data_IF_726297840537
#
_entry.id   IF_726297840537
#
_cell.length_a   1.000
_cell.length_b   1.000
_cell.length_c   1.000
_cell.angle_alpha   90.00
_cell.angle_beta   90.00
_cell.angle_gamma   90.00
#
_symmetry.space_group_name_H-M   'P 1'
#
loop_
_entity.id
_entity.type
_entity.pdbx_description
1 polymer ?
#
# COMPACT_ATOMS: atom_id res chain seq x y z
N UNK A 1 22.11 -11.33 4.03
CA UNK A 1 21.38 -11.74 3.19
C UNK A 1 20.40 -12.31 4.54
N UNK A 2 19.17 -12.18 4.44
CA UNK A 2 17.85 -12.03 5.51
C UNK A 2 16.76 -13.39 4.69
N UNK A 3 16.52 -14.16 5.76
CA UNK A 3 15.13 -15.12 5.60
C UNK A 3 14.46 -14.57 6.51
N UNK A 4 13.20 -14.18 6.43
CA UNK A 4 12.02 -13.24 6.83
C UNK A 4 10.48 -14.40 6.94
N UNK A 5 9.88 -13.96 7.70
CA UNK A 5 8.81 -14.89 7.52
C UNK A 5 8.03 -12.86 7.70
N UNK A 6 6.57 -12.84 7.20
CA UNK A 6 5.70 -11.92 7.18
C UNK A 6 5.53 -11.50 8.25
N UNK A 7 5.20 -12.34 9.49
CA UNK A 7 5.23 -12.33 10.69
C UNK A 7 5.84 -11.84 11.82
N UNK A 8 6.92 -11.69 11.66
CA UNK A 8 8.06 -11.07 11.62
C UNK A 8 8.63 -9.57 11.69
N UNK A 9 7.57 -8.97 10.73
CA UNK A 9 7.87 -7.70 10.14
C UNK A 9 6.74 -6.74 11.12
N UNK A 10 6.85 -5.40 11.73
CA UNK A 10 6.51 -4.78 12.49
C UNK A 10 5.03 -4.83 11.85
N UNK A 11 3.40 -4.76 12.18
CA UNK A 11 2.66 -4.44 12.29
C UNK A 11 2.07 -2.84 12.43
N UNK A 12 1.81 -2.50 11.65
CA UNK A 12 1.41 -0.90 12.19
C UNK A 12 -0.04 -0.49 11.66
N UNK A 13 -1.17 0.24 11.82
CA UNK A 13 -2.24 -0.12 11.55
C UNK A 13 -3.14 -0.95 10.98
N UNK A 14 -2.40 -0.92 9.28
CA UNK A 14 -3.31 -2.27 8.91
C UNK A 14 -2.30 -2.76 7.86
N UNK A 15 -0.80 -2.92 8.03
CA UNK A 15 -0.02 -3.39 7.11
C UNK A 15 1.76 -4.38 8.28
N UNK A 16 1.75 -4.94 7.61
CA UNK A 16 2.92 -5.21 7.64
C UNK A 16 3.52 -4.61 6.51
N UNK A 17 5.06 -4.10 7.48
CA UNK A 17 5.74 -3.21 6.65
C UNK A 17 7.70 -3.96 6.89
N UNK A 18 7.69 -4.13 5.63
CA UNK A 18 9.04 -4.15 5.06
C UNK A 18 9.42 -2.72 4.68
N UNK A 19 10.45 -2.42 5.63
CA UNK A 19 11.16 -1.19 5.19
C UNK A 19 12.92 -1.58 4.53
N UNK A 20 13.04 -1.36 2.95
CA UNK A 20 13.83 -1.41 2.44
C UNK A 20 14.97 -1.49 3.18
N UNK A 21 15.57 0.07 3.97
CA UNK A 21 16.84 0.79 4.39
C UNK A 21 17.27 -0.14 5.52
N UNK A 22 16.51 -0.86 6.26
CA UNK A 22 16.80 -1.97 7.40
C UNK A 22 17.30 -3.33 7.11
N UNK A 23 17.05 -3.34 5.74
CA UNK A 23 17.12 -4.98 5.02
C UNK A 23 17.93 -5.32 4.04
N UNK A 24 18.31 -3.55 3.65
CA UNK A 24 19.29 -3.94 2.65
C UNK A 24 18.79 -3.75 1.19
N UNK A 25 17.40 -2.99 0.68
CA UNK A 25 16.85 -3.22 -0.53
C UNK A 25 16.44 -2.15 -0.71
N UNK A 26 16.61 -2.19 -2.14
CA UNK A 26 16.08 -0.54 -2.67
C UNK A 26 14.50 -0.03 -2.60
N UNK A 27 13.52 -0.52 -2.20
CA UNK A 27 12.12 -0.42 -2.15
C UNK A 27 11.68 -0.58 -1.15
N UNK A 28 10.66 -0.15 -0.35
CA UNK A 28 9.71 -0.91 0.85
C UNK A 28 8.77 -1.52 0.24
N UNK A 29 7.76 -2.46 0.90
CA UNK A 29 6.73 -3.17 0.39
C UNK A 29 6.19 -2.99 2.17
N UNK A 30 4.63 -2.91 1.51
CA UNK A 30 3.75 -2.59 2.35
C UNK A 30 2.43 -3.85 2.34
N UNK A 31 2.50 -5.15 3.38
CA UNK A 31 0.93 -6.12 3.10
C UNK A 31 -0.25 -5.67 3.87
N UNK A 32 -0.73 -5.12 3.45
CA UNK A 32 -2.26 -4.59 3.73
C UNK A 32 -2.60 -5.74 3.73
N UNK A 33 -3.76 -5.73 4.89
CA UNK A 33 -5.06 -6.47 6.00
C UNK A 33 -5.83 -5.56 6.31
N UNK A 34 -6.62 -5.18 5.96
CA UNK A 34 -7.72 -3.69 6.36
C UNK A 34 -9.15 -4.02 6.43
N UNK A 35 -9.44 -3.94 7.73
CA UNK A 35 -10.97 -4.16 7.72
C UNK A 35 -11.98 -3.09 7.01
N UNK A 36 -13.19 -3.53 6.28
CA UNK A 36 -13.67 -2.78 5.67
C UNK A 36 -14.04 -1.57 6.55
N UNK A 37 -14.06 -0.61 5.64
CA UNK A 37 -14.10 1.10 5.50
C UNK A 37 -12.70 1.67 6.28
N UNK A 38 -11.58 0.56 6.30
CA UNK A 38 -10.21 1.11 6.63
C UNK A 38 -9.21 1.59 5.52
N UNK A 39 -8.40 2.58 5.61
CA UNK A 39 -7.71 3.32 4.34
C UNK A 39 -6.77 4.39 4.84
N UNK A 40 -5.61 4.88 4.32
CA UNK A 40 -5.55 5.87 4.78
C UNK A 40 -5.76 6.69 4.05
N UNK A 41 -5.39 8.03 4.75
CA UNK A 41 -5.98 9.54 4.55
C UNK A 41 -5.27 9.98 3.34
N UNK A 42 -6.06 10.62 2.21
CA UNK A 42 -4.93 11.49 0.96
C UNK A 42 -3.97 12.33 1.26
N UNK A 43 -2.90 11.74 0.32
CA UNK A 43 -1.13 11.66 0.44
C UNK A 43 -0.65 11.64 -0.10
N UNK A 44 0.79 12.06 -0.96
CA UNK A 44 1.62 11.75 -1.64
C UNK A 44 3.34 11.05 -1.22
N UNK A 45 3.86 10.04 -2.06
CA UNK A 45 4.73 10.12 -1.72
C UNK A 45 5.71 10.83 -2.95
N UNK A 46 6.80 11.02 -2.92
CA UNK A 46 7.55 11.87 -3.77
C UNK A 46 8.51 10.26 -4.81
N UNK A 47 7.95 8.98 -4.79
CA UNK A 47 8.34 8.09 -5.58
C UNK A 47 7.43 7.82 -5.97
N UNK A 48 6.90 6.24 -6.99
CA UNK A 48 6.09 5.93 -7.74
C UNK A 48 5.84 4.58 -6.48
N UNK A 49 4.66 4.08 -6.43
CA UNK A 49 4.14 3.21 -5.52
C UNK A 49 3.48 2.21 -6.74
N UNK A 50 3.27 1.10 -6.39
CA UNK A 50 2.09 0.13 -6.91
C UNK A 50 1.46 -0.84 -6.27
N UNK A 51 0.78 -0.67 -6.31
CA UNK A 51 -0.85 -1.81 -5.37
C UNK A 51 -0.82 -2.60 -5.88
N UNK A 52 -0.71 -3.92 -5.54
CA UNK A 52 -1.37 -5.10 -6.03
C UNK A 52 -2.51 -5.62 -5.26
N UNK A 53 -3.57 -5.76 -5.69
CA UNK A 53 -5.15 -5.96 -4.62
C UNK A 53 -4.91 -7.81 -4.97
N UNK A 54 -4.83 -8.64 -4.27
CA UNK A 54 -4.44 -10.04 -3.81
C UNK A 54 -6.56 -10.35 -3.35
N UNK A 55 -7.12 -9.82 -2.66
CA UNK A 55 -7.98 -10.05 -2.17
C UNK A 55 -9.03 -9.11 -1.85
N UNK A 56 -10.44 -8.97 -2.05
CA UNK A 56 -11.85 -8.21 -1.60
C UNK A 56 -11.49 -7.03 -2.70
N UNK A 57 -12.38 -5.90 -2.12
CA UNK A 57 -12.63 -4.81 -3.06
C UNK A 57 -12.17 -3.27 -2.53
N UNK A 58 -11.73 -2.66 -3.60
CA UNK A 58 -11.28 -1.51 -2.98
C UNK A 58 -11.44 -0.54 -3.73
N UNK A 59 -11.70 0.82 -3.07
CA UNK A 59 -11.80 1.99 -4.10
C UNK A 59 -10.83 3.29 -3.58
N UNK A 60 -10.25 2.90 -4.85
CA UNK A 60 -8.84 3.78 -5.26
C UNK A 60 -8.79 5.36 -5.72
N UNK A 61 -8.36 6.30 -4.92
CA UNK A 61 -8.63 7.49 -5.95
C UNK A 61 -7.04 7.43 -6.06
N UNK A 62 -6.49 8.08 -7.63
CA UNK A 62 -5.18 8.35 -7.80
C UNK A 62 -5.54 10.03 -8.52
N UNK A 63 -5.00 11.41 -8.06
CA UNK A 63 -5.50 12.49 -8.75
C UNK A 63 -6.93 12.39 -8.83
N UNK A 64 -7.41 12.77 -10.19
CA UNK A 64 -8.45 12.58 -9.98
C UNK A 64 -9.63 11.89 -10.44
N UNK A 65 -8.80 10.56 -10.62
CA UNK A 65 -9.34 9.12 -10.47
C UNK A 65 -9.77 8.29 -9.95
N UNK A 66 -11.20 8.15 -9.81
CA UNK A 66 -11.27 6.96 -8.63
C UNK A 66 -12.05 5.74 -9.12
N UNK A 67 -11.78 5.11 -9.15
CA UNK A 67 -11.99 3.27 -9.61
C UNK A 67 -12.36 2.24 -8.51
N UNK A 68 -13.44 1.65 -9.00
CA UNK A 68 -13.35 0.12 -7.56
C UNK A 68 -12.16 -0.54 -8.13
N UNK A 69 -11.80 -1.66 -7.64
CA UNK A 69 -10.68 -2.33 -7.46
C UNK A 69 -11.07 -3.85 -7.16
N UNK A 70 -10.81 -4.91 -7.63
CA UNK A 70 -10.95 -6.41 -7.31
C UNK A 70 -9.80 -7.26 -6.89
N UNK A 71 -9.29 -8.25 -6.73
CA UNK A 71 -7.99 -9.48 -6.87
C UNK A 71 -7.97 -9.25 -7.98
N UNK A 72 -6.78 -8.94 -8.29
CA UNK A 72 -6.09 -8.88 -9.88
C UNK A 72 -5.38 -7.54 -9.94
N UNK A 73 -6.22 -6.70 -9.68
CA UNK A 73 -5.90 -5.35 -9.60
C UNK A 73 -4.74 -4.87 -9.39
N UNK A 74 -3.62 -4.27 -10.61
CA UNK A 74 -2.86 -3.96 -10.53
C UNK A 74 -3.17 -1.93 -10.79
N UNK A 75 -2.40 -1.51 -9.88
CA UNK A 75 -2.87 0.60 -9.98
C UNK A 75 -1.33 1.12 -10.12
N UNK A 76 -0.77 1.42 -10.61
CA UNK A 76 0.31 2.42 -10.87
C UNK A 76 0.13 4.07 -10.25
N UNK A 77 0.97 4.37 -9.16
CA UNK A 77 0.71 5.66 -9.30
C UNK A 77 2.11 6.13 -8.80
N UNK A 78 1.82 7.26 -9.60
CA UNK A 78 2.87 8.26 -10.09
C UNK A 78 3.34 9.10 -9.10
N UNK A 79 4.79 9.28 -8.65
CA UNK A 79 5.38 10.09 -7.95
C UNK A 79 4.64 11.57 -7.67
N UNK A 80 3.89 11.92 -6.07
CA UNK A 80 3.81 13.23 -6.24
C UNK A 80 2.28 13.18 -6.34
N UNK A 81 1.67 12.39 -6.70
CA UNK A 81 0.47 12.18 -7.23
C UNK A 81 -0.61 11.79 -5.92
N UNK A 82 -1.55 12.65 -5.73
CA UNK A 82 -2.43 12.50 -4.33
C UNK A 82 -3.18 11.04 -4.66
N UNK A 83 -3.10 10.18 -3.27
CA UNK A 83 -3.58 9.38 -3.57
C UNK A 83 -4.30 8.56 -2.25
N UNK A 84 -4.86 7.60 -2.29
CA UNK A 84 -5.66 7.00 -1.22
C UNK A 84 -6.01 5.75 -1.74
N UNK A 85 -6.72 4.53 -0.69
CA UNK A 85 -7.31 3.56 -0.66
C UNK A 85 -8.53 3.49 0.06
N UNK A 86 -9.62 2.70 -0.01
CA UNK A 86 -10.43 2.30 1.10
C UNK A 86 -10.71 1.17 0.60
N UNK A 87 -11.06 0.18 1.77
CA UNK A 87 -12.10 -1.19 1.97
C UNK A 87 -13.05 -0.92 1.55
N UNK A 88 -14.09 -0.68 0.32
CA UNK A 88 -15.09 -0.58 0.23
C UNK A 88 -15.91 -1.91 -0.33
N UNK A 89 -15.31 -3.19 0.16
CA UNK A 89 -15.92 -4.08 0.02
C UNK A 89 -16.51 -4.75 1.81
N UNK A 90 -17.11 -5.45 1.57
CA UNK A 90 -17.66 -6.42 3.09
C UNK A 90 -16.61 -7.70 3.50
N UNK A 91 -15.49 -7.71 2.92
CA UNK A 91 -14.84 -8.64 3.77
C UNK A 91 -13.34 -7.76 4.24
N UNK A 92 -12.36 -8.46 4.39
CA UNK A 92 -10.84 -8.11 4.25
C UNK A 92 -10.50 -7.74 2.86
N UNK A 93 -9.70 -6.38 2.74
CA UNK A 93 -8.87 -6.01 1.59
C UNK A 93 -7.70 -6.54 1.79
N UNK A 94 -6.61 -7.69 1.07
CA UNK A 94 -5.21 -7.63 1.17
C UNK A 94 -4.76 -7.48 0.22
N UNK A 95 -3.63 -6.34 0.09
CA UNK A 95 -3.10 -5.87 -1.18
C UNK A 95 -1.42 -5.84 -0.65
N UNK A 96 -0.49 -5.97 -1.85
CA UNK A 96 0.65 -5.35 -1.21
C UNK A 96 1.10 -3.96 -2.40
N UNK A 97 1.57 -3.06 -1.81
CA UNK A 97 2.09 -1.42 -1.94
C UNK A 97 3.39 -1.82 -2.12
N UNK A 98 4.04 -1.67 -3.28
CA UNK A 98 5.22 -1.64 -3.38
C UNK A 98 5.76 -0.33 -3.27
N UNK A 99 6.31 0.37 -2.93
CA UNK A 99 6.91 1.83 -2.66
C UNK A 99 8.72 1.63 -3.16
N UNK A 100 8.64 2.47 -4.34
CA UNK A 100 10.14 2.47 -4.82
C UNK A 100 10.98 3.57 -4.25
N UNK A 101 11.42 2.68 -3.02
CA UNK A 101 12.27 3.69 -1.86
C UNK A 101 12.83 2.66 -1.29
N UNK A 102 13.44 2.64 -0.61
CA UNK A 102 13.89 2.41 0.94
C UNK A 102 13.55 2.66 2.03
N UNK A 103 13.53 4.46 1.84
CA UNK A 103 12.70 4.46 3.33
C UNK A 103 11.00 5.54 2.83
N UNK A 104 10.32 5.55 3.66
CA UNK A 104 8.56 5.89 4.00
C UNK A 104 9.21 6.85 4.21
N UNK A 105 8.55 7.61 2.62
CA UNK A 105 8.64 9.07 2.95
C UNK A 105 7.17 9.66 2.42
N UNK A 106 6.12 10.36 3.56
CA UNK A 106 4.49 10.44 3.02
C UNK A 106 4.12 12.02 3.42
N UNK A 107 3.25 12.43 2.81
CA UNK A 107 2.95 13.56 3.23
C UNK A 107 1.47 13.92 2.75
N UNK A 108 0.59 14.22 4.20
CA UNK A 108 -1.02 14.20 4.37
C UNK A 108 -1.49 15.16 4.14
N UNK A 109 -2.36 14.83 3.12
CA UNK A 109 -3.21 16.11 2.46
C UNK A 109 -4.26 16.53 3.68
#
# INVERSE_FOLDING_TARGET
MSFLNLNELPFVGMSYQFHGEKQGAPFSAYFVNAKPGRGPPLHTHPYVEVEFTLEGTATVTVGDDTREVNAGSIVVIPANTPHRFVNSGAGVLRQIDIHASPKFVQTNL
#
